data_IF_676430958012
#
_entry.id   IF_676430958012
#
_cell.length_a   1.000
_cell.length_b   1.000
_cell.length_c   1.000
_cell.angle_alpha   90.00
_cell.angle_beta   90.00
_cell.angle_gamma   90.00
#
_symmetry.space_group_name_H-M   'P 1'
#
loop_
_entity.id
_entity.type
_entity.pdbx_description
1 polymer ?
#
# COMPACT_ATOMS: atom_id res chain seq x y z
N UNK A 1 -11.72 -15.81 -3.95
CA UNK A 1 -11.08 -13.99 -4.28
C UNK A 1 -9.45 -13.55 -4.17
N UNK A 2 -8.88 -12.83 -4.88
CA UNK A 2 -7.94 -12.61 -5.28
C UNK A 2 -7.47 -11.20 -4.45
N UNK A 3 -6.40 -10.60 -4.23
CA UNK A 3 -6.63 -9.49 -3.96
C UNK A 3 -6.90 -8.38 -5.20
N UNK A 4 -6.46 -8.57 -5.98
CA UNK A 4 -6.57 -7.97 -7.31
C UNK A 4 -8.67 -7.72 -7.65
N UNK A 5 -9.09 -8.35 -6.66
CA UNK A 5 -11.11 -8.24 -6.91
C UNK A 5 -10.91 -7.26 -5.59
N UNK A 6 -10.05 -6.23 -4.55
CA UNK A 6 -10.86 -5.68 -3.78
C UNK A 6 -10.16 -4.08 -3.82
N UNK A 7 -11.15 -2.96 -3.47
CA UNK A 7 -10.83 -2.04 -3.98
C UNK A 7 -9.81 -1.10 -3.02
N UNK A 8 -9.31 -1.57 -2.03
CA UNK A 8 -8.44 -1.08 -1.24
C UNK A 8 -7.59 -2.36 -0.12
N UNK A 9 -6.48 -1.84 -0.07
CA UNK A 9 -5.65 -3.04 0.15
C UNK A 9 -5.29 -1.76 1.79
N UNK A 10 -4.85 -2.78 2.79
CA UNK A 10 -4.27 -1.99 4.26
C UNK A 10 -2.75 -1.78 4.08
N UNK A 11 -2.28 -0.95 3.96
CA UNK A 11 -0.78 -0.62 3.72
C UNK A 11 0.15 -1.22 5.49
N UNK A 12 0.87 -1.90 5.32
CA UNK A 12 1.52 -1.75 6.81
C UNK A 12 3.17 -1.06 6.82
N UNK A 13 3.41 -0.12 6.80
CA UNK A 13 4.67 0.52 7.11
C UNK A 13 5.05 0.99 8.30
N UNK A 14 7.04 0.84 8.68
CA UNK A 14 6.87 0.80 9.67
C UNK A 14 7.89 2.19 9.84
N UNK A 15 8.05 3.11 11.04
CA UNK A 15 8.60 4.17 11.88
C UNK A 15 10.15 3.72 12.09
N UNK A 16 10.87 4.82 12.05
CA UNK A 16 12.07 4.04 12.45
C UNK A 16 12.86 3.62 13.59
N UNK A 17 11.17 3.59 15.18
CA UNK A 17 10.92 2.92 16.03
C UNK A 17 10.77 1.60 16.39
N UNK A 18 10.49 1.03 14.94
CA UNK A 18 9.38 -0.05 14.50
C UNK A 18 7.98 -0.47 15.09
N UNK A 19 7.58 1.28 15.22
CA UNK A 19 6.02 0.91 15.37
C UNK A 19 5.48 0.48 13.69
N UNK A 20 4.21 -0.25 14.08
CA UNK A 20 3.58 -0.15 12.48
C UNK A 20 2.88 0.75 12.20
N UNK A 21 2.22 1.09 10.86
CA UNK A 21 1.36 2.11 10.67
C UNK A 21 0.93 1.76 9.70
N UNK A 22 -0.76 0.85 9.71
CA UNK A 22 -1.79 1.06 8.72
C UNK A 22 -1.80 2.13 7.91
N UNK A 23 -1.95 1.79 6.73
CA UNK A 23 -3.05 3.11 6.06
C UNK A 23 -3.68 2.14 4.89
N UNK A 24 -5.02 2.76 4.55
CA UNK A 24 -5.90 2.38 3.30
C UNK A 24 -5.43 2.48 2.07
N UNK A 25 -4.78 1.84 1.02
CA UNK A 25 -4.76 2.35 -0.10
C UNK A 25 -5.53 1.90 -1.19
N UNK A 26 -5.78 2.47 -2.37
CA UNK A 26 -6.72 1.92 -4.01
C UNK A 26 -5.33 1.04 -4.23
N UNK A 27 -6.24 0.14 -4.86
CA UNK A 27 -4.86 -0.81 -5.91
C UNK A 27 -5.53 -1.20 -6.98
N UNK A 28 -4.93 -1.05 -8.00
CA UNK A 28 -5.44 -1.15 -9.75
C UNK A 28 -4.65 -2.80 -10.08
N UNK A 29 -5.19 -3.41 -10.65
CA UNK A 29 -5.05 -4.44 -11.38
C UNK A 29 -3.45 -4.21 -12.77
N UNK A 30 -2.41 -4.80 -12.61
CA UNK A 30 -1.23 -4.36 -13.34
C UNK A 30 -0.97 -5.93 -13.93
N UNK A 31 -1.86 -6.87 -14.13
CA UNK A 31 -2.07 -7.99 -15.02
C UNK A 31 -1.07 -8.86 -14.05
N UNK A 32 -0.88 -10.09 -14.32
CA UNK A 32 -0.02 -11.23 -14.55
C UNK A 32 0.06 -11.45 -12.51
N UNK A 33 -1.16 -11.57 -12.08
CA UNK A 33 -1.85 -11.26 -10.38
C UNK A 33 -0.80 -10.03 -9.48
N UNK A 34 -0.07 -9.36 -10.26
CA UNK A 34 0.32 -8.36 -9.57
C UNK A 34 -0.82 -7.08 -9.77
N UNK A 35 -0.58 -6.22 -8.52
CA UNK A 35 -1.25 -4.68 -8.18
C UNK A 35 -0.68 -3.72 -7.87
N UNK A 36 -0.81 -2.45 -8.41
CA UNK A 36 -0.03 -1.27 -8.34
C UNK A 36 -0.84 -0.03 -7.32
N UNK A 37 -0.47 0.35 -6.83
CA UNK A 37 -0.89 1.86 -6.55
C UNK A 37 0.14 3.05 -6.73
N UNK A 38 -0.20 4.13 -6.55
CA UNK A 38 0.79 5.42 -6.17
C UNK A 38 0.50 5.94 -5.12
N UNK A 39 1.35 6.73 -4.80
CA UNK A 39 1.41 8.21 -3.74
C UNK A 39 2.73 9.07 -3.85
N UNK A 40 2.55 10.10 -3.57
CA UNK A 40 3.31 11.14 -3.90
C UNK A 40 5.04 10.73 -2.59
N UNK A 41 5.59 10.66 -3.34
CA UNK A 41 7.17 10.94 -2.82
C UNK A 41 7.19 11.51 -0.97
N UNK A 42 7.02 12.27 -0.97
CA UNK A 42 6.56 13.34 0.08
C UNK A 42 5.29 12.76 1.16
N UNK A 43 4.81 12.02 1.10
CA UNK A 43 3.99 11.13 1.51
C UNK A 43 4.53 10.58 3.02
N UNK A 44 4.27 10.60 4.45
CA UNK A 44 4.59 9.97 5.30
C UNK A 44 4.77 8.69 5.08
N UNK A 45 4.48 7.93 4.49
CA UNK A 45 4.59 6.36 4.42
C UNK A 45 5.12 5.70 3.52
N UNK A 46 5.97 6.81 2.67
CA UNK A 46 7.53 6.77 1.99
C UNK A 46 8.53 7.62 2.48
N UNK A 47 8.59 8.23 3.72
CA UNK A 47 9.32 8.70 4.23
C UNK A 47 9.79 7.40 5.76
N UNK A 48 11.16 7.63 5.74
CA UNK A 48 12.05 6.56 6.35
C UNK A 48 12.42 7.05 7.79
#
# INVERSE_FOLDING_TARGET
>A
MSIIDEKYLSLTTFRKNGEPKATPVWIVDLGNGTAGFTTASSSWKVKR
#
